data_IF_699974177239
#
_entry.id   IF_699974177239
#
_cell.length_a   1.000
_cell.length_b   1.000
_cell.length_c   1.000
_cell.angle_alpha   90.00
_cell.angle_beta   90.00
_cell.angle_gamma   90.00
#
_symmetry.space_group_name_H-M   'P 1'
#
loop_
_entity.id
_entity.type
_entity.pdbx_description
1 polymer ?
#
# COMPACT_ATOMS: atom_id res chain seq x y z
N UNK A 1 20.67 -1.95 9.70
CA UNK A 1 19.36 -1.18 9.37
C UNK A 1 18.15 -2.06 10.48
N UNK A 2 17.75 -1.15 11.06
CA UNK A 2 16.57 -1.12 12.10
C UNK A 2 15.45 -1.66 11.38
N UNK A 3 15.12 -2.91 11.16
CA UNK A 3 13.45 -2.83 10.55
C UNK A 3 12.84 -2.62 11.59
N UNK A 4 11.99 -1.17 11.51
CA UNK A 4 11.10 -0.66 12.10
C UNK A 4 9.73 -1.73 11.47
N UNK A 5 9.23 -2.05 12.70
CA UNK A 5 8.26 -3.01 12.94
C UNK A 5 6.87 -2.03 12.62
N UNK A 6 5.84 -2.02 12.13
CA UNK A 6 4.84 -1.52 12.31
C UNK A 6 3.76 -1.90 13.37
N UNK A 7 3.93 -0.37 14.30
CA UNK A 7 2.99 -0.55 15.86
C UNK A 7 1.59 -1.18 15.36
N UNK A 8 0.58 -1.56 16.34
CA UNK A 8 -0.72 -2.11 16.22
C UNK A 8 -1.26 -0.95 15.42
N UNK A 9 -1.78 -0.17 15.97
CA UNK A 9 -2.06 0.90 15.21
C UNK A 9 -2.09 1.37 13.42
N UNK A 10 -0.60 1.08 13.16
CA UNK A 10 -0.07 1.59 11.39
C UNK A 10 -0.69 0.14 11.10
N UNK A 11 -0.77 -0.95 11.77
CA UNK A 11 -1.14 -2.15 10.85
C UNK A 11 -2.97 -1.62 10.59
N UNK A 12 -3.61 -1.19 11.71
CA UNK A 12 -5.19 -1.02 11.67
C UNK A 12 -5.24 -0.01 10.56
N UNK A 13 -4.60 0.67 10.47
CA UNK A 13 -4.42 1.92 9.46
C UNK A 13 -4.43 1.54 7.72
N UNK A 14 -3.47 0.58 7.66
CA UNK A 14 -2.99 0.43 6.10
C UNK A 14 -3.90 -0.77 6.18
N UNK A 15 -4.74 -1.58 6.61
CA UNK A 15 -5.73 -2.72 6.40
C UNK A 15 -7.05 -2.39 6.45
N UNK A 16 -6.97 -1.18 6.79
CA UNK A 16 -8.43 -0.51 6.59
C UNK A 16 -8.68 0.20 4.94
N UNK A 17 -7.38 1.01 5.36
CA UNK A 17 -7.46 1.34 3.70
C UNK A 17 -7.40 0.29 2.51
N UNK A 18 -6.71 -0.64 2.60
CA UNK A 18 -6.39 -1.57 1.82
C UNK A 18 -7.99 -2.54 1.63
N UNK A 19 -8.65 -2.55 2.51
CA UNK A 19 -10.64 -3.26 2.20
C UNK A 19 -11.27 -1.86 1.88
N UNK A 20 -10.75 -0.49 1.92
CA UNK A 20 -11.50 0.08 1.32
C UNK A 20 -11.50 0.81 0.12
N UNK A 21 -10.11 0.11 -0.72
CA UNK A 21 -9.88 0.13 -2.18
C UNK A 21 -10.60 -0.84 -2.47
N UNK A 22 -11.23 -2.17 -1.89
CA UNK A 22 -11.73 -3.37 -2.55
C UNK A 22 -13.24 -2.93 -2.74
N UNK A 23 -13.58 -2.08 -1.77
CA UNK A 23 -14.79 -1.77 -1.31
C UNK A 23 -15.12 -1.18 -2.04
N UNK A 24 -14.15 0.04 -2.26
CA UNK A 24 -14.52 1.08 -3.79
C UNK A 24 -14.56 0.55 -4.83
N UNK A 25 -13.95 -0.83 -5.16
CA UNK A 25 -14.40 -1.18 -6.70
C UNK A 25 -13.68 -1.11 -7.13
N UNK A 26 -11.93 -1.08 -6.53
CA UNK A 26 -10.77 -1.55 -7.05
C UNK A 26 -10.70 -2.63 -7.88
N UNK A 27 -10.32 -2.71 -8.52
CA UNK A 27 -9.84 -4.22 -9.57
C UNK A 27 -8.61 -4.60 -10.00
N UNK A 28 -7.64 -3.57 -9.72
CA UNK A 28 -6.10 -3.98 -9.92
C UNK A 28 -5.69 -5.38 -8.57
N UNK A 29 -4.50 -5.63 -8.75
CA UNK A 29 -3.74 -6.60 -7.67
C UNK A 29 -3.24 -5.81 -6.52
N UNK A 30 -3.51 -5.90 -5.47
CA UNK A 30 -2.90 -6.24 -4.03
C UNK A 30 -1.96 -6.53 -3.51
N UNK A 31 -0.63 -6.79 -3.81
CA UNK A 31 0.48 -7.63 -3.13
C UNK A 31 0.60 -7.19 -1.77
N UNK A 32 0.67 -8.23 -0.74
CA UNK A 32 1.35 -8.01 0.65
C UNK A 32 2.28 -9.30 0.63
N UNK A 33 2.73 -9.75 -0.45
CA UNK A 33 3.90 -10.85 0.09
C UNK A 33 5.36 -10.23 -0.10
N UNK A 34 6.10 -11.01 0.71
CA UNK A 34 7.72 -10.82 0.91
C UNK A 34 8.22 -10.21 -0.45
N UNK A 35 8.29 -11.35 -1.24
CA UNK A 35 9.06 -10.71 -2.91
C UNK A 35 8.45 -9.31 -3.46
N UNK A 36 7.33 -9.17 -3.75
CA UNK A 36 6.59 -7.91 -3.92
C UNK A 36 7.01 -7.20 -3.46
N UNK A 37 7.05 -6.95 -2.18
CA UNK A 37 7.11 -5.94 -1.40
C UNK A 37 9.05 -5.67 -0.78
N UNK A 38 9.62 -6.36 -1.29
CA UNK A 38 11.56 -6.49 -1.34
C UNK A 38 11.81 -6.16 -2.43
N UNK A 39 11.19 -6.12 -3.84
CA UNK A 39 12.04 -5.49 -5.01
C UNK A 39 11.28 -4.23 -5.08
N UNK A 40 10.01 -3.74 -4.57
CA UNK A 40 9.56 -2.35 -4.40
C UNK A 40 10.29 -1.50 -3.44
N UNK A 41 11.09 -2.32 -2.30
CA UNK A 41 11.49 -1.46 -1.15
C UNK A 41 12.58 -0.60 -1.53
N UNK A 42 12.94 -0.42 -3.09
CA UNK A 42 14.15 0.64 -3.09
C UNK A 42 13.77 1.42 -4.18
N UNK A 43 14.11 3.03 -4.04
CA UNK A 43 13.94 4.05 -4.95
C UNK A 43 14.79 4.51 -6.07
N UNK A 44 15.61 3.55 -6.38
CA UNK A 44 17.40 3.73 -6.82
C UNK A 44 18.33 3.93 -5.93
N UNK A 45 18.19 4.32 -4.45
CA UNK A 45 18.86 4.76 -3.17
C UNK A 45 19.45 3.57 -3.09
N UNK A 46 20.63 3.07 -1.91
CA UNK A 46 21.42 2.47 -0.89
C UNK A 46 20.35 2.12 0.04
N UNK A 47 19.70 3.31 0.37
CA UNK A 47 18.24 2.92 1.36
C UNK A 47 17.07 1.92 0.60
N UNK A 48 16.93 0.71 1.72
CA UNK A 48 15.68 0.05 1.51
C UNK A 48 14.27 0.30 2.53
N UNK A 49 13.11 0.73 2.54
CA UNK A 49 12.23 0.82 3.09
C UNK A 49 11.05 0.17 2.40
N UNK A 50 11.09 -1.08 3.28
CA UNK A 50 9.93 -1.99 2.96
C UNK A 50 8.58 -1.80 3.34
N UNK A 51 7.64 -1.29 2.24
CA UNK A 51 6.38 -1.37 2.12
C UNK A 51 5.56 -2.08 2.67
N UNK A 52 4.45 -1.96 3.80
CA UNK A 52 3.01 -2.76 4.22
C UNK A 52 2.53 -3.75 3.00
N UNK A 53 2.61 -2.94 1.75
CA UNK A 53 1.67 -3.64 0.74
C UNK A 53 1.56 -2.48 -0.22
N UNK A 54 1.71 -3.30 -1.66
CA UNK A 54 2.10 -2.63 -2.78
C UNK A 54 0.80 -2.78 -3.84
N UNK A 55 -0.27 -1.52 -4.47
CA UNK A 55 -1.49 -1.68 -5.33
C UNK A 55 -0.73 -1.80 -6.92
N UNK A 56 -1.39 -2.60 -7.21
CA UNK A 56 -0.97 -2.45 -9.09
C UNK A 56 -2.55 -2.14 -9.74
N UNK A 57 -2.84 -0.88 -9.94
CA UNK A 57 -4.12 -0.61 -11.01
C UNK A 57 -4.37 -0.89 -12.57
N UNK A 58 -5.40 -1.45 -12.55
CA UNK A 58 -5.30 -1.68 -13.92
C UNK A 58 -5.65 -0.90 -15.04
N UNK A 59 -6.08 0.37 -14.02
CA UNK A 59 -6.46 1.40 -15.30
C UNK A 59 -6.45 2.59 -14.47
N UNK A 60 -6.96 3.85 -15.46
CA UNK A 60 -7.09 5.34 -14.54
C UNK A 60 -7.99 5.35 -13.43
N UNK A 61 -8.73 4.29 -13.81
CA UNK A 61 -10.27 3.82 -13.01
C UNK A 61 -10.07 3.56 -11.31
N UNK A 62 -8.82 2.81 -11.51
CA UNK A 62 -8.11 2.40 -10.27
C UNK A 62 -7.10 3.48 -9.71
N UNK A 63 -6.31 4.06 -10.69
CA UNK A 63 -6.05 5.20 -10.02
C UNK A 63 -6.78 6.54 -9.13
N UNK A 64 -7.80 6.43 -9.56
CA UNK A 64 -8.61 7.52 -9.50
C UNK A 64 -8.82 6.86 -7.77
N UNK A 65 -9.85 5.82 -7.94
CA UNK A 65 -10.26 5.51 -6.56
C UNK A 65 -8.97 5.66 -5.64
N UNK A 66 -7.55 5.14 -5.72
CA UNK A 66 -6.23 5.32 -4.54
C UNK A 66 -6.02 6.62 -4.48
N UNK A 67 -6.02 7.38 -5.08
CA UNK A 67 -5.84 8.64 -4.81
C UNK A 67 -7.42 8.86 -4.35
N UNK A 68 -8.56 9.60 -3.94
CA UNK A 68 -10.00 9.65 -3.56
C UNK A 68 -9.47 9.48 -1.79
N UNK A 69 -9.07 7.85 -1.80
CA UNK A 69 -8.75 7.19 -0.39
C UNK A 69 -7.87 7.94 -0.05
N UNK A 70 -6.93 8.05 -0.39
CA UNK A 70 -5.82 8.64 -0.31
C UNK A 70 -5.58 10.26 0.57
N UNK A 71 -6.68 11.04 -0.04
CA UNK A 71 -7.44 12.25 0.45
C UNK A 71 -8.06 12.25 1.90
N UNK A 72 -8.49 11.01 1.70
CA UNK A 72 -9.15 11.26 3.51
C UNK A 72 -8.20 11.34 4.41
N UNK A 73 -8.71 12.51 5.54
CA UNK A 73 -7.91 11.81 6.62
C UNK A 73 -7.73 10.83 7.85
N UNK A 74 -9.13 9.95 7.42
CA UNK A 74 -9.14 9.20 8.19
C UNK A 74 -8.03 7.77 8.10
N UNK A 75 -6.91 7.69 7.13
CA UNK A 75 -6.16 7.16 6.16
C UNK A 75 -4.88 8.06 6.29
#
# INVERSE_FOLDING_TARGET
>A
MALLKPTSEQIGHYDRFLNALVEGGFRGEIARDHGSRTVLATDNSIYQRLPQAAVFPMDSHDVAIVARLAARPEY
#
